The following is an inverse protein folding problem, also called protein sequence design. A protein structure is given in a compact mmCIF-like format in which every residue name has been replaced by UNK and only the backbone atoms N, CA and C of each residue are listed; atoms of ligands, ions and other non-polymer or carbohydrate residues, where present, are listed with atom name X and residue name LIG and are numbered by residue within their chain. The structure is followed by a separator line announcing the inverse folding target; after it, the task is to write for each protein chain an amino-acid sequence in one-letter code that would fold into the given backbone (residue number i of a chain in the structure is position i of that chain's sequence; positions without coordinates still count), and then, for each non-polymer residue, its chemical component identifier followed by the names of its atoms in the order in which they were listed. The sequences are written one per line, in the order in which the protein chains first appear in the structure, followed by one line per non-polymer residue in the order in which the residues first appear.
data_IF_607106516575
#
_entry.id   IF_607106516575
#
_cell.length_a   1.000
_cell.length_b   1.000
_cell.length_c   1.000
_cell.angle_alpha   90.00
_cell.angle_beta   90.00
_cell.angle_gamma   90.00
#
_symmetry.space_group_name_H-M   'P 1'
#
loop_
_entity.id
_entity.type
_entity.pdbx_description
1 polymer ?
#
# COMPACT_ATOMS: atom_id res chain seq x y z
N UNK A 1 4.33 -19.84 -1.33
CA UNK A 1 5.58 -19.45 -0.83
C UNK A 1 5.16 -17.88 -0.35
N UNK A 2 4.77 -16.94 -1.26
CA UNK A 2 4.51 -15.49 -0.97
C UNK A 2 3.29 -15.74 0.41
N UNK A 3 2.31 -16.83 0.74
CA UNK A 3 1.16 -16.76 1.62
C UNK A 3 2.17 -16.90 3.06
N UNK A 4 3.04 -17.53 3.23
CA UNK A 4 4.18 -18.00 4.40
C UNK A 4 4.52 -16.46 4.87
N UNK A 5 5.07 -15.68 3.90
CA UNK A 5 6.08 -14.77 4.63
C UNK A 5 4.77 -13.52 4.94
N UNK A 6 3.76 -13.58 5.03
CA UNK A 6 2.84 -12.63 5.64
C UNK A 6 2.55 -12.94 6.84
N UNK A 7 2.74 -11.83 7.74
CA UNK A 7 2.67 -12.36 9.49
C UNK A 7 1.80 -11.98 10.15
N UNK A 8 0.96 -12.97 11.46
CA UNK A 8 -0.19 -12.91 11.92
C UNK A 8 -0.24 -11.69 12.35
N UNK A 9 -0.32 -10.62 11.66
CA UNK A 9 -1.07 -9.43 11.99
C UNK A 9 -2.68 -8.74 12.12
N UNK A 10 -3.18 -7.83 12.46
CA UNK A 10 -4.39 -7.96 12.41
C UNK A 10 -5.47 -7.21 11.24
N UNK A 11 -4.54 -6.48 10.41
CA UNK A 11 -5.09 -5.61 8.69
C UNK A 11 -3.57 -6.23 8.01
N UNK A 12 -2.35 -6.05 8.36
CA UNK A 12 -1.84 -6.19 6.66
C UNK A 12 -1.25 -7.59 6.70
N UNK A 13 -2.05 -8.47 6.51
CA UNK A 13 -2.13 -9.91 6.41
C UNK A 13 -2.14 -10.19 5.27
N UNK A 14 -2.03 -11.65 5.14
CA UNK A 14 -2.60 -12.29 3.69
C UNK A 14 -3.92 -12.05 2.99
N UNK A 15 -4.95 -11.78 4.10
CA UNK A 15 -6.22 -11.39 3.44
C UNK A 15 -6.09 -10.07 3.01
N UNK A 16 -5.54 -8.93 3.74
CA UNK A 16 -5.43 -8.02 2.95
C UNK A 16 -4.61 -7.51 1.78
N UNK A 17 -3.59 -8.68 1.50
CA UNK A 17 -3.04 -8.91 0.27
C UNK A 17 -3.98 -9.55 -0.95
N UNK A 18 -4.35 -10.45 -0.27
CA UNK A 18 -5.70 -11.07 -1.69
C UNK A 18 -6.44 -10.01 -2.00
N UNK A 19 -7.00 -9.37 -0.65
CA UNK A 19 -8.02 -8.25 -1.07
C UNK A 19 -7.60 -7.12 -2.08
N UNK A 20 -6.72 -6.49 -1.43
CA UNK A 20 -6.02 -5.61 -2.91
C UNK A 20 -5.40 -5.77 -4.08
N UNK A 21 -5.07 -7.72 -4.22
CA UNK A 21 -5.27 -7.92 -5.44
C UNK A 21 -6.54 -8.30 -6.30
N UNK A 22 -7.37 -8.70 -5.66
CA UNK A 22 -8.95 -8.57 -6.38
C UNK A 22 -9.44 -6.88 -6.48
N UNK A 23 -8.96 -6.16 -5.60
CA UNK A 23 -9.50 -4.94 -6.39
C UNK A 23 -8.55 -4.63 -7.06
N UNK A 24 -7.55 -4.36 -7.05
CA UNK A 24 -6.83 -4.10 -8.36
C UNK A 24 -7.19 -4.14 -9.54
N UNK A 25 -7.06 -5.70 -9.46
CA UNK A 25 -7.74 -6.60 -10.84
C UNK A 25 -8.96 -5.94 -11.38
N UNK A 26 -10.08 -5.34 -10.38
CA UNK A 26 -11.00 -5.16 -10.77
C UNK A 26 -10.63 -3.26 -11.49
N UNK A 27 -10.42 -2.68 -10.40
CA UNK A 27 -9.88 -1.49 -11.12
C UNK A 27 -9.28 -1.61 -12.17
N UNK A 28 -7.99 -1.96 -11.99
CA UNK A 28 -7.45 -1.93 -13.72
C UNK A 28 -8.30 -2.58 -15.09
N UNK A 29 -9.07 -3.20 -14.84
CA UNK A 29 -9.99 -3.54 -15.69
C UNK A 29 -10.69 -2.42 -16.43
N UNK A 30 -11.50 -1.49 -14.88
CA UNK A 30 -12.36 -0.65 -15.04
C UNK A 30 -12.15 0.60 -15.47
N UNK A 31 -10.56 0.40 -15.58
CA UNK A 31 -9.95 1.93 -16.08
C UNK A 31 -9.64 1.62 -17.85
N UNK A 32 -9.73 0.38 -18.21
CA UNK A 32 -10.12 0.25 -19.48
C UNK A 32 -8.17 0.39 -20.23
N UNK A 33 -7.49 0.40 -19.43
CA UNK A 33 -6.00 0.41 -20.00
C UNK A 33 -5.70 -0.30 -20.57
N UNK A 34 -4.89 -0.57 -21.59
CA UNK A 34 -4.67 -1.65 -22.32
C UNK A 34 -3.07 -2.05 -21.74
N UNK A 35 -3.33 -3.41 -21.38
CA UNK A 35 -1.71 -3.88 -20.26
C UNK A 35 -1.49 -4.97 -21.19
N UNK A 36 -0.33 -5.29 -21.57
CA UNK A 36 0.41 -6.61 -22.19
C UNK A 36 0.32 -7.59 -20.83
N UNK A 37 0.37 -8.89 -21.25
CA UNK A 37 0.51 -9.86 -20.12
C UNK A 37 1.25 -10.14 -19.18
N UNK A 38 2.38 -9.28 -19.54
CA UNK A 38 3.58 -9.32 -18.79
C UNK A 38 3.55 -8.21 -17.82
N UNK A 39 3.43 -7.05 -18.38
CA UNK A 39 2.50 -5.58 -17.17
C UNK A 39 1.54 -5.70 -16.38
N UNK A 40 0.75 -7.25 -16.67
CA UNK A 40 -0.20 -6.99 -15.88
C UNK A 40 -0.49 -8.32 -15.06
N UNK A 41 0.46 -9.22 -15.22
CA UNK A 41 1.39 -10.14 -14.20
C UNK A 41 2.11 -9.88 -13.30
N UNK A 42 3.10 -8.55 -13.88
CA UNK A 42 3.66 -8.02 -12.76
C UNK A 42 2.86 -7.08 -11.95
N UNK A 43 1.48 -6.10 -12.84
CA UNK A 43 0.77 -5.39 -11.55
C UNK A 43 -0.06 -6.45 -10.44
N UNK A 44 -0.27 -7.41 -10.25
CA UNK A 44 -0.62 -8.56 -10.01
C UNK A 44 0.32 -9.04 -8.80
N UNK A 45 1.07 -9.46 -9.42
CA UNK A 45 2.49 -9.47 -8.44
C UNK A 45 3.28 -8.49 -7.57
N UNK A 46 3.03 -7.27 -7.93
CA UNK A 46 2.78 -6.12 -6.65
C UNK A 46 2.04 -6.18 -5.84
N UNK A 47 0.30 -5.66 -6.33
CA UNK A 47 -0.68 -5.91 -5.47
C UNK A 47 -0.40 -7.17 -4.31
N UNK A 48 -0.08 -8.42 -4.63
CA UNK A 48 -0.22 -9.24 -4.03
C UNK A 48 1.30 -9.51 -3.03
N UNK A 49 2.39 -8.67 -3.43
CA UNK A 49 3.30 -8.68 -2.25
C UNK A 49 3.62 -7.17 -1.70
N UNK A 50 2.76 -6.24 -2.00
CA UNK A 50 3.22 -5.07 -1.77
C UNK A 50 3.35 -5.13 -0.34
N UNK A 51 2.82 -5.70 0.83
CA UNK A 51 3.02 -5.75 2.29
C UNK A 51 3.74 -7.06 2.88
N UNK A 52 4.33 -7.44 2.11
CA UNK A 52 4.47 -9.17 2.21
C UNK A 52 5.94 -8.61 3.39
N UNK A 53 5.84 -9.75 4.54
CA UNK A 53 6.61 -9.35 5.82
C UNK A 53 5.83 -8.43 6.60
N UNK A 54 5.32 -7.49 6.34
CA UNK A 54 4.45 -6.19 7.24
C UNK A 54 4.81 -7.46 8.92
N UNK A 55 5.27 -6.30 9.75
CA UNK A 55 4.90 -6.69 11.11
C UNK A 55 4.02 -5.94 12.25
N UNK A 56 3.65 -5.08 11.11
CA UNK A 56 2.05 -4.09 12.29
C UNK A 56 2.87 -2.99 12.68
N UNK A 57 3.80 -2.44 11.66
CA UNK A 57 4.17 -1.14 12.39
C UNK A 57 4.65 -0.23 11.33
N UNK A 58 4.30 0.95 11.50
CA UNK A 58 4.32 2.09 10.37
C UNK A 58 5.89 2.44 10.14
N UNK A 59 6.44 3.07 8.76
CA UNK A 59 7.62 3.60 8.55
C UNK A 59 8.05 4.59 9.86
N UNK A 60 7.39 5.25 10.58
CA UNK A 60 7.81 6.28 11.42
C UNK A 60 8.30 5.41 12.56
N UNK A 61 7.21 4.38 13.03
CA UNK A 61 8.78 3.69 14.12
C UNK A 61 9.49 2.92 13.83
N UNK A 62 9.40 2.68 12.92
CA UNK A 62 11.86 2.41 12.26
C UNK A 62 12.11 2.96 12.27
N UNK A 63 12.00 4.22 11.98
CA UNK A 63 12.67 5.29 11.90
C UNK A 63 12.83 6.04 13.22
N UNK A 64 12.43 5.80 14.01
CA UNK A 64 12.36 6.76 15.83
C UNK A 64 13.12 5.43 16.70
N UNK A 65 12.86 4.10 16.32
CA UNK A 65 13.35 3.35 17.01
C UNK A 65 14.33 3.00 16.77
N UNK A 66 15.44 3.53 15.86
CA UNK A 66 16.75 3.38 14.97
C UNK A 66 16.94 2.11 14.55
N UNK A 67 15.59 1.27 14.00
CA UNK A 67 15.42 0.02 13.54
C UNK A 67 16.94 -0.11 12.33
N UNK A 68 16.94 -1.50 12.09
CA UNK A 68 17.88 -2.21 10.86
C UNK A 68 17.78 -1.83 10.19
N UNK A 69 16.11 -1.90 10.08
CA UNK A 69 15.43 -1.58 8.15
C UNK A 69 15.74 0.09 7.78
N UNK A 70 15.12 1.30 8.60
CA UNK A 70 15.37 1.89 8.94
C UNK A 70 16.88 2.91 8.46
N UNK A 71 17.78 2.36 9.00
CA UNK A 71 19.92 2.26 8.45
C UNK A 71 19.71 1.87 7.89
N UNK A 72 19.07 0.36 6.75
CA UNK A 72 19.28 -0.48 5.67
C UNK A 72 18.79 0.77 4.41
N UNK A 73 17.57 1.16 5.11
CA UNK A 73 16.90 2.41 3.83
C UNK A 73 17.09 3.13 3.59
N UNK A 74 17.62 4.32 4.53
CA UNK A 74 17.84 5.51 4.91
C UNK A 74 16.84 6.50 5.30
N UNK A 75 15.97 5.88 5.50
CA UNK A 75 14.81 6.20 6.49
C UNK A 75 13.87 6.65 5.49
N UNK A 76 13.87 5.67 3.92
CA UNK A 76 13.12 6.18 2.88
C UNK A 76 12.44 4.88 2.30
N UNK A 77 11.04 5.26 2.22
CA UNK A 77 9.93 4.47 2.13
C UNK A 77 10.59 2.65 3.01
N UNK A 78 10.73 2.76 4.29
CA UNK A 78 11.67 2.30 4.79
C UNK A 78 11.10 0.49 4.20
N UNK A 79 9.38 0.78 4.67
CA UNK A 79 8.62 -0.73 4.77
C UNK A 79 8.38 -0.95 3.06
N UNK A 80 8.15 -0.26 2.35
CA UNK A 80 8.15 -0.60 0.45
C UNK A 80 9.12 -1.23 -0.09
N UNK A 81 10.21 -0.90 0.53
CA UNK A 81 12.06 -0.99 -0.26
C UNK A 81 11.96 -2.35 0.41
N UNK A 82 11.27 -2.85 1.99
CA UNK A 82 11.50 -4.05 2.81
C UNK A 82 10.89 -4.96 2.02
N UNK A 83 9.29 -4.64 1.52
CA UNK A 83 8.25 -5.61 0.47
C UNK A 83 8.89 -5.72 -0.97
N UNK A 84 9.69 -4.60 -1.42
CA UNK A 84 9.86 -5.03 -2.77
C UNK A 84 11.30 -6.10 -2.54
N UNK A 85 12.22 -5.76 -1.54
CA UNK A 85 13.40 -6.72 -1.40
C UNK A 85 12.70 -8.22 -1.44
N UNK A 86 11.70 -8.26 -0.29
CA UNK A 86 11.28 -10.03 0.27
C UNK A 86 10.70 -10.34 -1.04
N UNK A 87 9.79 -9.43 -2.20
CA UNK A 87 9.50 -10.24 -2.85
C UNK A 87 10.40 -10.98 -4.20
N UNK A 88 11.20 -9.83 -4.07
CA UNK A 88 12.06 -10.09 -5.57
C UNK A 88 13.46 -11.95 -5.19
N UNK A 89 13.48 -11.53 -3.08
CA UNK A 89 14.11 -12.71 -2.68
C UNK A 89 12.82 -14.50 -3.13
N UNK A 90 11.76 -14.08 -3.38
CA UNK A 90 10.71 -14.97 -3.54
C UNK A 90 10.70 -15.55 -5.21
N UNK A 91 10.61 -14.66 -6.15
CA UNK A 91 10.93 -14.85 -7.10
C UNK A 91 12.05 -15.19 -8.10
N UNK A 92 12.00 -15.70 -9.02
CA UNK A 92 13.21 -16.00 -9.76
C UNK A 92 12.82 -15.17 -11.31
N UNK A 93 13.49 -14.46 -12.01
CA UNK A 93 13.44 -14.08 -13.38
C UNK A 93 12.09 -13.87 -13.80
N UNK A 94 11.62 -12.53 -12.82
CA UNK A 94 10.70 -11.63 -13.02
C UNK A 94 10.87 -10.34 -13.34
N UNK A 95 10.27 -9.35 -13.95
CA UNK A 95 10.02 -8.22 -14.47
C UNK A 95 10.57 -7.36 -13.35
N UNK A 96 11.82 -6.63 -12.62
CA UNK A 96 11.64 -6.21 -11.73
C UNK A 96 11.24 -4.58 -11.75
N UNK A 97 11.82 -3.74 -12.94
CA UNK A 97 11.48 -2.72 -12.68
C UNK A 97 9.49 -2.14 -12.60
N UNK A 98 8.64 -2.62 -13.09
CA UNK A 98 7.07 -2.13 -12.86
C UNK A 98 6.51 -2.69 -11.04
N UNK A 99 7.52 -4.00 -10.79
CA UNK A 99 6.69 -4.82 -9.64
C UNK A 99 7.86 -2.98 -8.81
N UNK A 100 8.45 -2.91 -8.75
CA UNK A 100 9.52 -1.77 -7.50
C UNK A 100 8.29 -0.88 -8.15
N UNK A 101 8.15 -0.37 -9.04
CA UNK A 101 7.64 1.12 -9.09
C UNK A 101 6.19 0.59 -8.49
N UNK A 102 5.64 0.03 -8.62
CA UNK A 102 4.22 -0.26 -7.96
C UNK A 102 4.31 -0.43 -6.16
N UNK A 103 5.14 -1.26 -5.89
CA UNK A 103 4.91 -1.05 -4.79
C UNK A 103 5.79 -0.07 -4.14
N UNK A 104 6.78 0.63 -4.83
CA UNK A 104 7.14 1.48 -3.77
C UNK A 104 5.91 2.78 -3.71
N UNK A 105 5.04 2.58 -4.78
CA UNK A 105 3.96 3.89 -4.51
C UNK A 105 2.97 3.40 -3.96
N UNK A 106 2.69 2.78 -3.11
CA UNK A 106 2.18 2.47 -1.87
C UNK A 106 2.02 3.25 -0.93
N UNK A 107 3.31 3.12 -0.75
CA UNK A 107 3.49 4.53 0.73
C UNK A 107 3.25 6.06 0.57
N UNK A 108 2.20 6.13 1.76
CA UNK A 108 1.37 6.79 2.06
C UNK A 108 1.99 8.70 1.41
N UNK A 109 3.39 8.56 1.76
CA UNK A 109 3.89 10.39 1.92
C UNK A 109 4.04 10.26 0.21
N UNK A 110 3.81 9.45 -1.08
CA UNK A 110 3.61 9.89 -1.93
C UNK A 110 2.19 10.02 -2.54
N UNK A 111 1.38 9.77 -2.02
CA UNK A 111 -0.17 10.05 -2.44
C UNK A 111 -0.60 10.87 -2.68
N UNK A 112 -0.28 12.28 -2.39
CA UNK A 112 -0.66 13.63 -2.63
C UNK A 112 0.22 13.89 -4.07
N UNK A 113 1.36 13.72 -4.82
CA UNK A 113 1.95 13.57 -5.81
C UNK A 113 1.29 13.02 -7.04
N UNK A 114 0.69 11.50 -6.36
CA UNK A 114 0.62 10.40 -7.51
C UNK A 114 -1.07 11.25 -7.60
N UNK A 115 -1.91 11.99 -7.19
CA UNK A 115 -2.92 11.58 -7.26
C UNK A 115 -3.43 13.29 -7.72
N UNK A 116 -2.19 14.37 -7.79
CA UNK A 116 -1.76 15.42 -8.81
C UNK A 116 -1.45 14.74 -10.06
N UNK A 117 -0.50 14.19 -10.12
CA UNK A 117 0.03 13.92 -11.54
C UNK A 117 -1.54 13.05 -12.33
N UNK A 118 -2.59 12.52 -11.92
CA UNK A 118 -3.25 11.79 -12.05
C UNK A 118 -4.52 12.71 -12.18
N UNK A 119 -4.59 14.01 -11.58
CA UNK A 119 -5.97 14.47 -11.97
C UNK A 119 -5.33 15.70 -13.23
N UNK A 120 -3.63 15.79 -13.58
CA UNK A 120 -3.71 16.44 -14.68
C UNK A 120 -3.43 15.48 -15.79
N UNK A 121 -3.40 14.67 -15.50
CA UNK A 121 -3.68 13.38 -16.82
C UNK A 121 -4.76 13.27 -17.13
N UNK A 122 -5.90 13.15 -16.65
CA UNK A 122 -7.44 13.09 -16.31
C UNK A 122 -8.13 14.72 -16.88
N UNK A 123 -7.48 15.66 -16.75
CA UNK A 123 -7.86 16.49 -17.42
C UNK A 123 -7.96 17.12 -19.17
N UNK A 124 -6.85 16.16 -19.84
CA UNK A 124 -6.40 16.14 -21.06
C UNK A 124 -7.73 15.22 -21.65
N UNK A 125 -8.51 16.17 -22.46
CA UNK A 125 -9.44 15.18 -23.17
C UNK A 125 -9.11 14.54 -24.37
N UNK A 126 -7.48 14.50 -24.82
CA UNK A 126 -7.16 13.69 -25.85
C UNK A 126 -7.08 12.41 -25.09
N UNK A 127 -6.60 12.68 -24.05
CA UNK A 127 -6.10 11.06 -23.53
C UNK A 127 -7.67 10.49 -22.84
N UNK A 128 -8.42 10.90 -22.67
CA UNK A 128 -10.05 10.53 -22.20
C UNK A 128 -10.63 9.78 -23.56
N UNK A 129 -9.73 9.78 -25.03
CA UNK A 129 -10.33 9.44 -25.97
C UNK A 129 -9.22 8.51 -26.32
N UNK A 130 -8.50 8.06 -25.96
CA UNK A 130 -7.19 7.93 -26.15
C UNK A 130 -6.58 6.87 -25.17
N UNK A 131 -7.14 6.31 -24.87
CA UNK A 131 -6.25 4.57 -23.57
C UNK A 131 -5.78 4.04 -24.72
N UNK A 132 -4.64 4.30 -25.53
CA UNK A 132 -4.27 3.68 -26.69
C UNK A 132 -3.09 3.04 -26.41
N UNK A 133 -2.78 1.65 -26.34
CA UNK A 133 -1.85 0.68 -26.10
C UNK A 133 -0.47 1.12 -26.18
N UNK A 134 0.10 2.12 -27.07
CA UNK A 134 1.04 2.60 -27.86
C UNK A 134 1.32 3.99 -27.07
N UNK A 135 0.68 5.24 -26.72
CA UNK A 135 0.88 6.51 -25.91
C UNK A 135 1.22 6.38 -24.76
N UNK A 136 2.24 6.69 -24.22
CA UNK A 136 3.17 7.29 -23.19
C UNK A 136 2.96 6.35 -22.01
N UNK A 137 4.22 5.38 -22.07
CA UNK A 137 4.29 4.20 -20.64
C UNK A 137 4.51 4.95 -19.44
N UNK A 138 4.86 6.45 -19.20
CA UNK A 138 5.07 6.65 -18.17
C UNK A 138 3.17 7.35 -17.76
N UNK A 139 2.51 7.36 -18.49
CA UNK A 139 1.14 7.82 -18.32
C UNK A 139 0.09 6.02 -17.83
N UNK A 140 0.39 5.14 -18.60
CA UNK A 140 0.39 3.98 -18.07
C UNK A 140 0.97 3.75 -16.92
N UNK A 141 2.33 3.93 -16.43
CA UNK A 141 2.73 3.57 -15.34
C UNK A 141 1.56 4.38 -13.83
N UNK A 142 1.38 5.47 -14.17
CA UNK A 142 1.04 6.89 -13.10
C UNK A 142 -0.36 5.85 -13.49
N UNK A 143 -1.20 5.27 -14.13
CA UNK A 143 -2.76 4.78 -13.97
C UNK A 143 -2.65 3.51 -13.20
N UNK A 144 -1.54 2.92 -13.04
CA UNK A 144 -1.35 1.28 -12.53
C UNK A 144 -0.99 1.56 -10.89
N UNK A 145 -0.15 2.92 -11.07
CA UNK A 145 0.05 3.47 -8.64
C UNK A 145 -1.25 3.82 -8.81
N UNK A 146 -2.07 4.47 -9.55
CA UNK A 146 -2.93 4.97 -9.18
C UNK A 146 -4.47 3.67 -8.54
N UNK A 147 -4.15 2.92 -9.81
CA UNK A 147 -4.75 1.29 -9.30
C UNK A 147 -4.32 0.72 -8.31
N UNK A 148 -3.14 0.26 -8.05
CA UNK A 148 -2.80 -0.64 -6.34
C UNK A 148 -3.24 0.44 -5.60
N UNK A 149 -3.25 1.74 -5.50
CA UNK A 149 -3.73 2.48 -4.16
C UNK A 149 -4.96 2.71 -4.05
N UNK A 150 -5.47 2.86 -5.09
CA UNK A 150 -7.03 2.92 -4.80
C UNK A 150 -7.67 1.15 -4.23
N UNK A 151 -6.68 0.19 -4.76
CA UNK A 151 -7.19 -1.17 -4.04
C UNK A 151 -6.72 -1.09 -2.73
N UNK A 152 -5.40 -0.73 -2.56
CA UNK A 152 -5.26 -0.70 -0.99
C UNK A 152 -5.99 -0.11 0.13
N UNK A 153 -6.36 1.21 -0.07
CA UNK A 153 -7.40 2.08 0.86
C UNK A 153 -8.61 1.31 0.55
N UNK A 154 -9.17 0.84 -0.11
CA UNK A 154 -10.23 0.18 -0.97
C UNK A 154 -11.69 -0.58 -0.29
N UNK A 155 -11.09 -0.98 0.81
CA UNK A 155 -11.82 -1.18 2.10
C UNK A 155 -12.64 -0.32 1.70
N UNK A 156 -12.30 1.01 2.18
CA UNK A 156 -13.54 2.43 2.19
C UNK A 156 -14.70 2.53 1.02
N UNK A 157 -14.40 1.51 0.30
CA UNK A 157 -15.52 1.13 -0.50
C UNK A 157 -16.64 0.03 -0.51
N UNK A 158 -15.95 -1.05 0.61
CA UNK A 158 -17.38 -1.97 0.49
C UNK A 158 -18.29 -1.94 1.30
N UNK A 159 -19.51 -2.54 1.70
CA UNK A 159 -20.62 -2.43 2.36
C UNK A 159 -20.05 -2.29 4.19
N UNK A 160 -20.88 -1.42 4.12
CA UNK A 160 -20.94 -1.06 5.63
C UNK A 160 -19.98 -2.04 7.04
N UNK A 161 -20.74 -2.83 6.89
CA UNK A 161 -20.42 -4.27 7.73
C UNK A 161 -18.84 -4.76 7.86
N UNK A 162 -18.38 -4.55 6.66
CA UNK A 162 -16.70 -4.93 6.05
C UNK A 162 -16.23 -3.89 6.09
N UNK A 163 -16.61 -3.00 5.69
CA UNK A 163 -15.49 -1.76 6.05
C UNK A 163 -15.35 -1.41 7.75
N UNK A 164 -15.94 -1.60 8.15
CA UNK A 164 -16.31 -1.01 9.82
C UNK A 164 -15.46 -2.54 10.48
N UNK A 165 -15.75 -3.43 10.08
CA UNK A 165 -14.52 -4.65 10.52
C UNK A 165 -13.05 -4.26 10.20
N UNK A 166 -12.89 -3.71 8.94
CA UNK A 166 -11.95 -3.86 8.44
C UNK A 166 -10.76 -2.30 8.96
N UNK A 167 -11.88 -1.76 9.45
CA UNK A 167 -11.03 0.14 9.96
C UNK A 167 -11.14 0.04 11.56
N UNK A 168 -11.87 -1.60 12.24
CA UNK A 168 -11.35 -1.57 13.57
C UNK A 168 -9.73 -2.46 13.61
N UNK A 169 -9.77 -3.69 12.71
CA UNK A 169 -8.38 -4.53 12.81
C UNK A 169 -7.32 -3.62 12.41
N UNK A 170 -7.54 -2.15 11.85
CA UNK A 170 -6.36 -1.51 11.17
C UNK A 170 -6.45 -0.71 12.51
N UNK A 171 -7.30 -0.89 13.42
CA UNK A 171 -7.07 0.33 14.57
C UNK A 171 -6.43 -0.58 15.33
N UNK A 172 -6.95 -1.53 15.73
CA UNK A 172 -6.19 -2.31 16.33
C UNK A 172 -4.78 -2.77 16.45
N UNK A 173 -4.05 -2.79 15.03
CA UNK A 173 -2.53 -2.81 14.61
C UNK A 173 -2.30 -1.67 15.35
N UNK A 174 -2.68 -0.30 14.96
CA UNK A 174 -2.30 0.72 15.54
C UNK A 174 -2.00 0.74 16.88
N UNK A 175 -3.23 0.24 17.51
CA UNK A 175 -2.94 0.17 18.89
C UNK A 175 -2.15 -0.66 19.56
N UNK A 176 -1.66 -1.46 19.41
CA UNK A 176 -0.85 -2.86 19.14
C UNK A 176 0.90 -1.63 19.24
N UNK A 177 0.80 -1.17 17.99
CA UNK A 177 2.07 -0.40 17.71
C UNK A 177 1.57 0.67 19.18
N UNK A 178 1.12 0.94 19.22
CA UNK A 178 0.80 2.35 20.42
C UNK A 178 1.27 1.70 21.77
N UNK A 179 0.80 0.52 21.88
CA UNK A 179 1.39 0.16 23.39
C UNK A 179 2.63 -0.48 23.11
N UNK A 180 3.63 -0.84 22.23
CA UNK A 180 5.13 -1.22 22.19
C UNK A 180 5.75 0.06 22.16
N UNK A 181 5.38 1.23 21.60
CA UNK A 181 5.95 2.65 21.43
C UNK A 181 6.18 3.39 22.93
N UNK A 182 4.97 3.01 23.78
CA UNK A 182 4.89 3.48 25.55
C UNK A 182 6.13 2.51 26.31
N UNK A 183 5.80 1.25 26.01
CA UNK A 183 6.83 0.08 26.60
C UNK A 183 8.69 0.80 26.11
N UNK A 184 8.78 1.17 25.00
CA UNK A 184 10.23 1.68 24.39
C UNK A 184 10.61 2.78 24.96
N UNK A 185 9.64 3.97 25.30
CA UNK A 185 9.91 5.43 25.18
C UNK A 185 9.38 6.34 26.13
N UNK A 186 8.50 5.82 27.09
CA UNK A 186 8.58 6.04 28.20
C UNK A 186 7.11 7.35 28.26
N UNK A 187 6.99 8.43 27.27
CA UNK A 187 6.13 9.41 26.75
C UNK A 187 5.83 9.75 25.40
N UNK A 188 7.07 9.68 24.74
CA UNK A 188 6.76 10.24 23.09
C UNK A 188 5.78 9.22 22.31
N UNK A 189 4.66 10.09 21.80
CA UNK A 189 3.33 9.14 21.43
C UNK A 189 3.64 9.41 19.76
N UNK A 190 3.30 8.70 18.91
CA UNK A 190 3.68 9.09 17.36
C UNK A 190 1.84 8.63 16.68
N UNK A 191 1.19 7.65 18.08
CA UNK A 191 -0.12 7.33 17.19
C UNK A 191 -0.69 7.51 18.82
N UNK A 192 -2.10 7.93 18.74
CA UNK A 192 -3.03 8.19 19.76
C UNK A 192 -3.25 7.08 20.87
N UNK A 193 -2.74 6.80 21.90
CA UNK A 193 -2.95 5.61 22.75
C UNK A 193 -3.96 5.77 23.26
N UNK A 194 -5.02 5.42 22.73
CA UNK A 194 -6.12 5.78 23.83
C UNK A 194 -7.55 4.81 23.98
N UNK A 195 -7.42 3.49 24.42
CA UNK A 195 -8.58 2.81 24.95
C UNK A 195 -9.40 3.13 25.52
N UNK A 196 -10.12 4.57 25.14
CA UNK A 196 -11.07 5.57 26.21
C UNK A 196 -11.78 6.07 24.87
N UNK A 197 -13.11 5.92 25.14
CA UNK A 197 -14.44 5.81 24.38
C UNK A 197 -14.60 7.30 24.12
N UNK A 198 -15.36 7.37 22.73
CA UNK A 198 -16.13 8.54 22.00
C UNK A 198 -15.40 9.45 21.29
N UNK A 199 -15.22 9.34 20.21
CA UNK A 199 -15.08 9.50 18.95
C UNK A 199 -14.56 9.95 17.94
N UNK A 200 -15.49 9.27 16.76
CA UNK A 200 -15.32 7.91 15.42
C UNK A 200 -14.50 9.50 14.11
N UNK A 201 -13.70 10.27 14.77
CA UNK A 201 -13.61 11.64 13.93
C UNK A 201 -11.82 11.88 14.07
N UNK A 202 -11.26 11.45 14.47
CA UNK A 202 -9.50 11.65 14.37
C UNK A 202 -8.73 10.88 13.51
N UNK A 203 -9.47 9.52 13.18
CA UNK A 203 -8.46 8.53 12.47
C UNK A 203 -8.43 8.54 11.20
N UNK A 204 -9.31 9.45 10.62
CA UNK A 204 -9.51 8.85 8.64
C UNK A 204 -8.16 10.26 8.19
N UNK A 205 -7.74 10.87 8.70
CA UNK A 205 -6.47 11.88 8.53
C UNK A 205 -4.82 11.35 7.86
N UNK A 206 -4.80 10.36 8.86
CA UNK A 206 -3.43 9.59 8.82
C UNK A 206 -3.12 8.33 8.70
N UNK A 207 -4.03 7.83 7.26
CA UNK A 207 -3.58 7.27 6.27
C UNK A 207 -2.56 7.57 5.10
#
# INVERSE_FOLDING_TARGET
RVSGTYTEVEYHNQMHAAQVTSHGEYLLRAAGVPVNALDHTAFLVACICHDVGHSGKNNAFYVETGDRLALRYNDRSVLEQFHVATAFELMEDFPEFLVIELILSTDMAKHFAIITDLRLLLRDPELRAAIDESKNADDRLLILKACIKAADIGHTCLPWDQHYELSLRLSEEFFKQGDLEKELNGAHHIISSHRQSSSCSSNITTL
#
